data_IF_797641790384
#
_entry.id   IF_797641790384
#
_cell.length_a   1.000
_cell.length_b   1.000
_cell.length_c   1.000
_cell.angle_alpha   90.00
_cell.angle_beta   90.00
_cell.angle_gamma   90.00
#
_symmetry.space_group_name_H-M   'P 1'
#
loop_
_entity.id
_entity.type
_entity.pdbx_description
1 polymer ?
#
# COMPACT_ATOMS: atom_id res chain seq x y z
N UNK A 1 64.20 65.42 22.87
CA UNK A 1 63.80 65.41 21.96
C UNK A 1 63.75 63.75 22.29
N UNK A 2 62.27 62.63 22.55
CA UNK A 2 61.46 62.85 23.36
C UNK A 2 61.26 61.69 23.94
N UNK A 3 61.56 61.02 24.78
CA UNK A 3 61.12 60.12 25.40
C UNK A 3 59.21 59.01 25.04
N UNK A 4 58.77 60.41 25.27
CA UNK A 4 57.66 60.65 24.62
C UNK A 4 57.30 60.18 22.90
N UNK A 5 57.67 60.66 22.22
CA UNK A 5 57.50 60.00 20.60
C UNK A 5 58.18 58.91 20.28
N UNK A 6 59.08 57.86 21.43
CA UNK A 6 59.13 56.08 21.08
C UNK A 6 57.85 55.53 21.53
N UNK A 7 57.28 55.73 22.48
CA UNK A 7 56.05 55.13 23.15
C UNK A 7 54.91 55.76 22.16
N UNK A 8 55.35 56.79 21.78
CA UNK A 8 53.74 56.96 21.20
C UNK A 8 53.96 55.50 19.57
N UNK A 9 55.15 55.84 18.76
CA UNK A 9 54.86 54.43 18.06
C UNK A 9 55.04 53.08 18.17
N UNK A 10 55.63 53.05 19.53
CA UNK A 10 55.19 51.71 19.77
C UNK A 10 53.74 51.04 19.98
N UNK A 11 53.30 52.29 20.50
CA UNK A 11 51.74 52.01 20.65
C UNK A 11 51.03 51.57 19.72
N UNK A 12 51.36 52.77 18.45
CA UNK A 12 50.72 52.64 17.09
C UNK A 12 51.01 51.85 16.72
N UNK A 13 51.97 50.82 16.20
CA UNK A 13 52.67 49.91 15.73
C UNK A 13 51.74 48.47 16.56
N UNK A 14 51.41 47.96 17.70
CA UNK A 14 50.83 47.25 18.22
C UNK A 14 49.28 47.29 18.25
N UNK A 15 49.05 48.63 17.72
CA UNK A 15 47.45 48.56 17.65
C UNK A 15 47.12 48.15 16.07
N UNK A 16 48.32 48.60 15.38
CA UNK A 16 47.44 48.47 14.08
C UNK A 16 48.01 46.50 13.31
N UNK A 17 49.33 45.98 14.37
CA UNK A 17 48.97 44.61 14.26
C UNK A 17 47.97 44.36 14.73
N UNK A 18 47.49 44.19 16.29
CA UNK A 18 46.04 43.37 16.46
C UNK A 18 44.68 43.67 15.73
N UNK A 19 44.93 44.63 15.27
CA UNK A 19 43.36 45.29 13.98
C UNK A 19 43.62 44.35 12.46
N UNK A 20 44.89 43.97 12.11
CA UNK A 20 44.92 42.91 11.05
C UNK A 20 44.52 41.73 11.60
N UNK A 21 45.15 41.33 12.93
CA UNK A 21 45.34 40.04 13.26
C UNK A 21 43.12 39.61 13.54
N UNK A 22 42.30 40.42 13.99
CA UNK A 22 41.01 40.83 14.18
C UNK A 22 40.63 40.89 12.92
N UNK A 23 41.06 41.05 11.51
CA UNK A 23 40.16 41.49 10.74
C UNK A 23 41.00 39.72 9.91
N UNK A 24 41.68 39.12 10.01
CA UNK A 24 42.74 38.00 9.25
C UNK A 24 41.29 36.85 10.17
N UNK A 25 41.11 36.79 11.60
CA UNK A 25 40.22 36.46 12.19
C UNK A 25 39.08 36.28 11.80
N UNK A 26 38.05 37.65 11.50
CA UNK A 26 36.66 37.68 11.04
C UNK A 26 37.10 37.16 9.37
N UNK A 27 37.68 37.21 8.66
CA UNK A 27 37.83 36.82 7.02
C UNK A 27 37.57 35.06 7.11
N UNK A 28 38.44 34.36 8.50
CA UNK A 28 38.43 33.51 8.51
C UNK A 28 37.27 32.65 8.86
N UNK A 29 36.34 33.19 9.46
CA UNK A 29 35.56 32.59 10.11
C UNK A 29 34.45 33.21 9.21
N UNK A 30 34.17 33.55 8.78
CA UNK A 30 32.75 34.21 7.19
C UNK A 30 33.04 33.07 6.26
N UNK A 31 34.51 32.64 5.75
CA UNK A 31 34.92 31.63 5.08
C UNK A 31 34.30 30.33 5.32
N UNK A 32 34.44 30.19 6.95
CA UNK A 32 34.10 28.47 7.29
C UNK A 32 32.15 28.33 7.50
N UNK A 33 32.01 29.85 7.75
CA UNK A 33 30.43 29.86 7.61
C UNK A 33 29.73 29.93 6.45
N UNK A 34 30.56 30.24 5.42
CA UNK A 34 29.92 29.78 4.21
C UNK A 34 30.37 28.38 3.40
N UNK A 35 31.18 27.90 3.75
CA UNK A 35 31.61 26.35 3.62
C UNK A 35 30.55 25.15 3.95
N UNK A 36 30.13 25.78 5.20
CA UNK A 36 29.04 25.11 5.89
C UNK A 36 27.32 24.90 5.41
N UNK A 37 27.30 26.51 4.97
CA UNK A 37 26.28 26.78 4.28
C UNK A 37 25.87 26.33 2.56
N UNK A 38 27.16 26.30 2.08
CA UNK A 38 26.95 25.39 0.46
C UNK A 38 27.03 23.92 0.88
N UNK A 39 27.49 23.49 2.37
CA UNK A 39 27.08 21.91 2.38
C UNK A 39 25.88 21.72 2.76
N UNK A 40 24.96 22.54 3.43
CA UNK A 40 24.09 22.24 3.70
C UNK A 40 22.98 21.96 2.46
N UNK A 41 23.19 22.93 1.94
CA UNK A 41 22.20 23.32 0.21
C UNK A 41 22.61 21.95 -0.37
N UNK A 42 23.71 21.76 -0.29
CA UNK A 42 24.05 20.28 -1.27
C UNK A 42 23.23 19.13 -0.86
N UNK A 43 23.25 18.69 0.65
CA UNK A 43 22.95 17.95 1.20
C UNK A 43 21.11 17.64 1.01
N UNK A 44 20.49 18.77 1.21
CA UNK A 44 19.12 19.47 1.26
C UNK A 44 18.58 18.75 -0.25
N UNK A 45 19.59 19.44 -1.63
CA UNK A 45 19.24 19.07 -2.77
C UNK A 45 19.32 17.76 -2.94
N UNK A 46 19.87 16.71 -2.40
CA UNK A 46 20.35 15.38 -2.52
C UNK A 46 19.33 14.63 -2.29
N UNK A 47 18.57 15.16 -1.06
CA UNK A 47 17.82 14.37 0.04
C UNK A 47 16.33 14.80 -0.61
N UNK A 48 16.32 15.95 -1.24
CA UNK A 48 14.76 15.94 -2.41
C UNK A 48 14.64 14.98 -3.64
N UNK A 49 16.36 14.70 -4.20
CA UNK A 49 16.57 13.92 -5.25
C UNK A 49 16.03 12.51 -4.57
N UNK A 50 16.28 11.85 -3.77
CA UNK A 50 15.94 11.10 -3.57
C UNK A 50 14.50 10.97 -3.14
N UNK A 51 13.73 11.66 -2.49
CA UNK A 51 12.20 11.83 -1.80
C UNK A 51 11.54 11.55 -3.10
N UNK A 52 11.91 12.24 -4.12
CA UNK A 52 11.43 12.46 -5.81
C UNK A 52 11.13 11.26 -6.21
N UNK A 53 12.38 10.66 -6.58
CA UNK A 53 13.00 9.42 -7.05
C UNK A 53 12.14 8.15 -6.42
N UNK A 54 11.58 8.05 -5.15
CA UNK A 54 11.27 6.96 -4.09
C UNK A 54 9.55 7.13 -4.69
N UNK A 55 8.76 8.08 -4.65
CA UNK A 55 7.35 8.78 -4.89
C UNK A 55 7.26 8.35 -6.33
N UNK A 56 8.20 8.04 -7.08
CA UNK A 56 8.19 7.55 -8.85
C UNK A 56 7.73 6.21 -8.61
N UNK A 57 8.54 4.54 -8.06
CA UNK A 57 8.03 3.77 -8.06
C UNK A 57 7.28 3.43 -7.02
N UNK A 58 6.01 4.19 -6.02
CA UNK A 58 4.86 3.53 -5.51
C UNK A 58 4.46 2.80 -6.49
N UNK A 59 4.04 1.62 -6.32
CA UNK A 59 2.69 0.66 -6.84
C UNK A 59 1.75 0.90 -7.32
N UNK A 60 0.96 2.13 -6.06
CA UNK A 60 0.29 2.42 -6.46
C UNK A 60 -0.19 3.28 -7.31
N UNK A 61 0.99 3.98 -7.73
CA UNK A 61 1.17 4.82 -9.21
C UNK A 61 0.69 4.23 -10.53
N UNK A 62 1.66 2.88 -10.30
CA UNK A 62 1.33 1.92 -11.59
C UNK A 62 0.30 1.43 -11.58
N UNK A 63 -0.28 1.06 -10.69
CA UNK A 63 -1.62 0.17 -10.91
C UNK A 63 -2.76 1.42 -11.52
N UNK A 64 -2.57 2.46 -10.83
CA UNK A 64 -3.49 3.32 -11.27
C UNK A 64 -3.54 3.92 -12.55
N UNK A 65 -2.00 3.73 -13.00
CA UNK A 65 -1.64 4.13 -14.23
C UNK A 65 -2.57 3.85 -15.45
N UNK A 66 -2.65 3.10 -15.96
CA UNK A 66 -3.61 2.75 -17.08
C UNK A 66 -5.10 3.16 -17.30
N UNK A 67 -5.73 3.07 -15.34
CA UNK A 67 -6.85 3.63 -15.99
C UNK A 67 -7.32 5.20 -15.90
N UNK A 68 -6.41 5.89 -15.07
CA UNK A 68 -6.04 7.48 -15.87
C UNK A 68 -5.50 7.39 -17.06
N UNK A 69 -4.74 6.83 -17.69
CA UNK A 69 -4.04 7.08 -19.12
C UNK A 69 -5.60 6.43 -20.00
N UNK A 70 -6.22 5.75 -19.79
CA UNK A 70 -7.59 5.34 -20.05
C UNK A 70 -9.03 6.45 -20.11
N UNK A 71 -9.22 6.74 -18.81
CA UNK A 71 -10.21 7.66 -18.29
C UNK A 71 -9.44 8.94 -19.69
N UNK A 72 -8.36 9.73 -18.91
CA UNK A 72 -7.43 10.68 -20.20
C UNK A 72 -7.92 10.38 -21.39
N UNK A 73 -7.48 9.40 -22.09
CA UNK A 73 -8.07 8.95 -23.82
C UNK A 73 -9.07 9.27 -23.66
N UNK A 74 -9.76 8.68 -23.12
CA UNK A 74 -11.76 8.81 -22.86
C UNK A 74 -12.03 10.13 -23.04
N UNK A 75 -11.19 11.49 -22.36
CA UNK A 75 -11.98 12.86 -22.20
C UNK A 75 -10.74 13.00 -23.53
N UNK A 76 -10.11 12.86 -24.11
CA UNK A 76 -9.96 13.34 -25.52
C UNK A 76 -10.54 13.39 -26.64
N UNK A 77 -11.32 11.78 -26.90
CA UNK A 77 -12.00 11.55 -27.88
C UNK A 77 -13.69 11.90 -27.63
N UNK A 78 -13.85 12.37 -26.43
CA UNK A 78 -14.60 13.28 -26.44
C UNK A 78 -14.97 14.65 -26.49
N UNK A 79 -14.08 15.55 -26.41
CA UNK A 79 -13.13 16.54 -26.21
C UNK A 79 -13.12 16.69 -28.41
N UNK A 80 -12.91 15.56 -28.83
CA UNK A 80 -12.31 15.73 -30.05
C UNK A 80 -14.15 15.55 -31.15
N UNK A 81 -14.87 14.92 -30.07
CA UNK A 81 -17.03 14.14 -30.75
C UNK A 81 -17.55 15.62 -30.47
N UNK A 82 -17.08 16.43 -29.73
CA UNK A 82 -17.27 17.89 -28.90
C UNK A 82 -17.30 18.90 -30.09
N UNK A 83 -15.83 19.15 -30.68
CA UNK A 83 -15.12 19.75 -31.32
C UNK A 83 -15.71 19.70 -32.90
N UNK A 84 -16.41 17.98 -33.41
CA UNK A 84 -16.69 17.99 -34.64
C UNK A 84 -18.39 18.54 -34.53
N UNK A 85 -19.06 18.34 -33.42
CA UNK A 85 -20.61 19.33 -33.06
C UNK A 85 -20.40 20.65 -32.79
N UNK A 86 -19.53 20.94 -32.57
CA UNK A 86 -19.32 22.85 -32.39
C UNK A 86 -18.97 23.67 -32.84
N UNK A 87 -19.11 23.69 -34.10
CA UNK A 87 -18.48 24.76 -35.27
C UNK A 87 -18.02 26.24 -33.80
N UNK A 88 -16.58 26.62 -33.82
CA UNK A 88 -16.16 27.82 -33.02
C UNK A 88 -16.63 28.39 -32.24
N UNK A 89 -16.03 28.43 -30.82
CA UNK A 89 -16.26 29.72 -30.28
C UNK A 89 -15.65 29.18 -28.91
N UNK A 90 -14.46 29.73 -28.45
CA UNK A 90 -13.88 29.91 -27.25
C UNK A 90 -14.18 28.64 -26.49
N UNK A 91 -12.49 28.62 -26.14
CA UNK A 91 -12.28 26.81 -24.96
C UNK A 91 -12.11 27.59 -23.69
N UNK A 92 -13.24 27.69 -22.83
CA UNK A 92 -12.76 27.70 -21.47
C UNK A 92 -13.04 26.29 -21.16
N UNK A 93 -12.00 25.60 -20.22
CA UNK A 93 -11.90 24.61 -19.71
C UNK A 93 -12.66 24.23 -18.77
N UNK A 94 -13.79 22.78 -18.77
CA UNK A 94 -14.95 23.08 -18.11
C UNK A 94 -14.37 22.82 -16.78
N UNK A 95 -14.60 23.58 -15.92
CA UNK A 95 -14.60 23.33 -14.81
C UNK A 95 -15.47 22.13 -13.66
N UNK A 96 -14.45 20.98 -14.00
CA UNK A 96 -14.93 19.76 -13.54
C UNK A 96 -15.34 20.08 -11.66
N UNK A 97 -16.50 19.52 -11.42
CA UNK A 97 -16.74 20.00 -9.78
C UNK A 97 -15.65 19.38 -8.63
N UNK A 98 -15.12 20.27 -7.97
CA UNK A 98 -13.94 19.87 -7.39
C UNK A 98 -15.02 18.71 -6.16
N UNK A 99 -14.71 17.18 -6.06
CA UNK A 99 -15.03 16.40 -5.18
C UNK A 99 -13.45 17.21 -4.17
N UNK A 100 -14.97 16.87 -2.78
CA UNK A 100 -13.93 17.70 -1.47
C UNK A 100 -13.07 16.41 -1.00
N UNK A 101 -11.91 17.64 -1.20
CA UNK A 101 -10.55 16.86 -0.31
C UNK A 101 -10.99 15.56 0.79
N UNK A 102 -12.12 16.22 1.55
CA UNK A 102 -12.63 15.66 2.34
C UNK A 102 -13.36 13.56 2.30
N UNK A 103 -13.90 13.99 1.24
CA UNK A 103 -15.06 13.15 0.45
C UNK A 103 -13.99 11.63 0.04
N UNK A 104 -12.75 12.38 -0.84
CA UNK A 104 -11.79 11.69 -1.13
C UNK A 104 -10.82 10.97 -0.12
N UNK A 105 -10.62 11.29 0.61
CA UNK A 105 -10.14 10.45 1.61
C UNK A 105 -10.87 9.58 2.28
N UNK A 106 -12.09 9.93 2.34
CA UNK A 106 -13.24 8.75 3.06
C UNK A 106 -12.92 7.68 2.22
N UNK A 107 -13.06 8.25 0.90
CA UNK A 107 -13.38 6.89 -0.38
C UNK A 107 -12.18 6.31 -0.16
N UNK A 108 -11.25 6.63 -0.21
CA UNK A 108 -9.83 6.20 -0.03
C UNK A 108 -9.59 5.16 1.40
N UNK A 109 -10.35 5.57 2.53
CA UNK A 109 -10.05 4.89 3.30
C UNK A 109 -11.21 3.39 3.69
N UNK A 110 -12.14 3.63 3.00
CA UNK A 110 -13.30 3.31 3.12
C UNK A 110 -13.31 1.69 2.10
N UNK A 111 -12.51 2.12 0.67
CA UNK A 111 -12.58 1.77 -0.56
C UNK A 111 -12.04 -0.34 -0.49
N UNK A 112 -10.66 -0.32 0.14
CA UNK A 112 -10.78 -1.47 0.53
C UNK A 112 -11.69 -2.69 1.38
N UNK A 113 -12.15 -1.72 2.03
CA UNK A 113 -12.99 -2.73 3.03
C UNK A 113 -14.34 -2.50 2.06
N UNK A 114 -14.81 -2.36 1.26
CA UNK A 114 -16.15 -1.94 0.27
C UNK A 114 -15.54 -2.71 -1.09
N UNK A 115 -14.93 -2.77 -1.03
CA UNK A 115 -13.95 -4.39 -1.97
C UNK A 115 -14.02 -5.52 -1.52
N UNK A 116 -14.03 -5.54 0.06
CA UNK A 116 -13.76 -6.76 0.79
C UNK A 116 -15.09 -7.83 0.97
N UNK A 117 -15.80 -6.39 1.15
CA UNK A 117 -17.50 -6.59 1.34
C UNK A 117 -18.19 -6.93 -0.39
N UNK A 118 -17.77 -6.48 -1.22
CA UNK A 118 -17.55 -6.54 -2.62
C UNK A 118 -17.63 -8.54 -3.11
N UNK A 119 -16.45 -8.80 -2.49
CA UNK A 119 -15.72 -10.02 -2.69
C UNK A 119 -16.61 -10.92 -1.86
N UNK A 120 -17.05 -10.72 -0.93
CA UNK A 120 -17.35 -11.74 0.21
C UNK A 120 -19.16 -11.71 -0.61
N UNK A 121 -19.84 -10.69 -0.94
CA UNK A 121 -20.88 -11.08 -2.01
C UNK A 121 -21.08 -11.73 -2.86
N UNK A 122 -20.01 -11.30 -3.52
CA UNK A 122 -19.78 -12.36 -4.62
C UNK A 122 -19.31 -13.67 -4.61
N UNK A 123 -18.99 -14.19 -3.16
CA UNK A 123 -18.82 -15.58 -2.63
C UNK A 123 -20.03 -16.09 -2.21
N UNK A 124 -21.08 -15.59 -1.79
CA UNK A 124 -22.11 -16.08 -1.31
C UNK A 124 -23.22 -16.46 -2.60
N UNK A 125 -23.10 -15.19 -3.37
CA UNK A 125 -23.68 -15.35 -5.19
C UNK A 125 -23.43 -16.12 -5.20
N UNK A 126 -21.97 -16.49 -6.01
CA UNK A 126 -21.27 -18.12 -6.34
C UNK A 126 -21.77 -19.31 -5.43
N UNK A 127 -21.48 -19.60 -4.28
CA UNK A 127 -22.01 -20.61 -3.38
C UNK A 127 -23.24 -20.95 -3.73
N UNK A 128 -24.55 -19.77 -3.77
CA UNK A 128 -26.01 -19.78 -4.13
C UNK A 128 -26.16 -20.81 -5.29
N UNK A 129 -25.41 -20.28 -6.64
CA UNK A 129 -25.19 -20.74 -7.49
C UNK A 129 -25.46 -22.09 -8.07
N UNK A 130 -23.95 -22.37 -7.07
CA UNK A 130 -23.42 -24.00 -7.14
C UNK A 130 -24.45 -24.66 -6.85
N UNK A 131 -24.95 -24.46 -5.29
CA UNK A 131 -25.92 -24.95 -4.57
C UNK A 131 -27.06 -25.37 -5.59
N UNK A 132 -27.65 -24.13 -6.29
CA UNK A 132 -28.74 -24.19 -7.00
C UNK A 132 -28.35 -25.02 -8.13
N UNK A 133 -27.77 -25.12 -9.11
CA UNK A 133 -26.74 -26.03 -10.57
C UNK A 133 -27.03 -27.54 -9.79
N UNK A 134 -26.40 -27.90 -8.60
CA UNK A 134 -25.73 -28.93 -7.75
C UNK A 134 -27.01 -29.99 -7.46
N UNK A 135 -27.83 -29.10 -7.04
CA UNK A 135 -29.32 -29.23 -6.10
C UNK A 135 -29.82 -30.29 -7.00
N UNK A 136 -30.25 -30.98 -8.07
CA UNK A 136 -30.98 -31.59 -9.09
C UNK A 136 -30.16 -33.24 -9.00
N UNK A 137 -28.60 -33.01 -8.99
CA UNK A 137 -27.98 -34.04 -8.58
C UNK A 137 -27.50 -34.77 -7.03
N UNK A 138 -27.67 -33.81 -6.26
CA UNK A 138 -27.82 -33.92 -4.74
C UNK A 138 -28.96 -35.08 -4.34
N UNK A 139 -30.19 -34.80 -5.19
CA UNK A 139 -31.15 -35.57 -5.07
C UNK A 139 -30.64 -37.57 -5.15
N UNK A 140 -30.54 -37.57 -6.87
CA UNK A 140 -30.25 -38.95 -7.10
C UNK A 140 -29.21 -39.52 -6.38
N UNK A 141 -27.84 -38.71 -6.19
CA UNK A 141 -27.04 -39.04 -5.64
C UNK A 141 -27.56 -39.80 -3.61
N UNK A 142 -27.93 -39.27 -3.60
CA UNK A 142 -28.30 -39.43 -2.06
C UNK A 142 -29.28 -40.92 -1.95
N UNK A 143 -30.15 -40.95 -2.97
CA UNK A 143 -31.03 -42.33 -2.52
C UNK A 143 -29.95 -43.48 -3.08
N UNK A 144 -29.45 -43.13 -4.30
CA UNK A 144 -28.27 -44.19 -4.45
C UNK A 144 -27.21 -44.58 -3.07
N UNK A 145 -27.16 -43.91 -2.65
CA UNK A 145 -25.86 -44.23 -1.64
C UNK A 145 -26.65 -44.57 -0.40
N UNK A 146 -28.14 -44.36 -0.13
CA UNK A 146 -28.80 -44.58 0.99
C UNK A 146 -29.03 -46.26 0.43
N UNK A 147 -29.25 -46.55 -0.38
CA UNK A 147 -29.41 -47.93 -0.94
C UNK A 147 -28.08 -48.90 -1.37
N UNK A 148 -27.04 -48.43 -1.00
CA UNK A 148 -25.42 -48.95 -1.40
C UNK A 148 -25.27 -48.62 0.32
N UNK A 149 -25.61 -48.23 1.13
CA UNK A 149 -25.48 -47.95 2.48
C UNK A 149 -26.19 -49.08 3.15
N UNK A 150 -27.10 -49.64 2.76
CA UNK A 150 -27.63 -50.81 3.42
C UNK A 150 -27.29 -51.98 3.24
N UNK A 151 -26.19 -52.18 2.03
CA UNK A 151 -25.40 -53.71 1.63
C UNK A 151 -23.87 -53.01 2.11
N UNK A 152 -23.28 -52.02 2.78
CA UNK A 152 -21.98 -52.01 2.88
C UNK A 152 -22.03 -52.18 4.47
N UNK A 153 -22.61 -52.63 5.36
CA UNK A 153 -22.76 -53.42 6.93
C UNK A 153 -21.88 -54.34 6.51
N UNK A 154 -21.66 -55.10 4.90
CA UNK A 154 -21.09 -56.13 5.00
C UNK A 154 -19.68 -56.26 4.35
N UNK A 155 -18.94 -55.17 3.55
CA UNK A 155 -18.19 -55.14 2.96
C UNK A 155 -17.69 -53.37 2.81
N UNK A 156 -16.06 -53.75 3.81
CA UNK A 156 -15.80 -52.15 3.43
C UNK A 156 -15.40 -51.12 2.75
N UNK A 157 -16.32 -50.83 2.23
CA UNK A 157 -16.50 -49.84 0.80
C UNK A 157 -16.36 -48.55 1.51
N UNK A 158 -15.07 -47.77 0.71
CA UNK A 158 -15.72 -46.02 1.30
C UNK A 158 -16.40 -45.65 0.11
N UNK A 159 -17.52 -45.04 1.09
CA UNK A 159 -18.84 -44.51 0.30
C UNK A 159 -18.59 -43.14 -0.25
N UNK A 160 -18.98 -42.64 -1.31
CA UNK A 160 -18.67 -41.02 -1.60
C UNK A 160 -19.65 -40.31 -0.04
N UNK A 161 -18.95 -38.96 0.06
CA UNK A 161 -19.90 -38.32 1.23
C UNK A 161 -20.90 -37.84 0.93
N UNK A 162 -22.21 -38.44 1.89
CA UNK A 162 -24.02 -37.92 1.73
C UNK A 162 -23.80 -36.17 1.73
N UNK A 163 -22.71 -35.43 1.79
CA UNK A 163 -22.90 -34.31 2.01
C UNK A 163 -21.78 -33.85 0.86
N UNK A 164 -21.38 -34.20 -0.20
CA UNK A 164 -20.88 -33.34 -1.12
C UNK A 164 -20.98 -31.96 -1.63
N UNK A 165 -22.63 -31.18 -1.35
CA UNK A 165 -22.80 -30.27 -1.77
C UNK A 165 -23.91 -29.49 -0.53
N UNK A 166 -22.88 -28.95 0.73
CA UNK A 166 -23.82 -27.72 1.71
C UNK A 166 -23.42 -26.74 0.95
N UNK A 167 -23.53 -25.90 1.88
CA UNK A 167 -23.38 -24.10 1.69
C UNK A 167 -21.83 -23.85 2.16
N UNK A 168 -21.56 -24.60 3.02
CA UNK A 168 -20.13 -24.34 3.48
C UNK A 168 -19.40 -24.85 2.55
N UNK A 169 -19.38 -25.72 2.07
CA UNK A 169 -18.69 -26.81 0.72
C UNK A 169 -18.73 -26.22 -0.45
N UNK A 170 -19.65 -25.60 -0.83
CA UNK A 170 -19.99 -24.72 -2.23
C UNK A 170 -19.17 -23.56 -1.76
N UNK A 171 -19.06 -22.79 -0.66
CA UNK A 171 -18.38 -21.66 -0.39
C UNK A 171 -16.95 -21.49 -0.23
N UNK A 172 -16.12 -22.60 -0.02
CA UNK A 172 -15.29 -23.71 0.16
C UNK A 172 -14.64 -23.43 -1.34
N UNK A 173 -15.42 -23.93 -2.21
CA UNK A 173 -15.34 -24.60 -3.81
C UNK A 173 -14.81 -23.27 -4.35
N UNK A 174 -15.79 -22.17 -4.15
CA UNK A 174 -15.93 -21.00 -4.43
C UNK A 174 -14.67 -19.98 -4.36
N UNK A 175 -14.14 -20.30 -2.92
CA UNK A 175 -13.20 -19.61 -2.02
C UNK A 175 -11.81 -20.49 -3.40
N UNK A 176 -11.70 -21.53 -3.34
CA UNK A 176 -10.67 -22.38 -4.00
C UNK A 176 -10.50 -22.07 -5.44
N UNK A 177 -11.63 -21.81 -6.01
CA UNK A 177 -11.96 -21.20 -7.48
C UNK A 177 -11.14 -19.91 -7.55
N UNK A 178 -12.09 -18.86 -6.99
CA UNK A 178 -11.07 -17.58 -7.24
C UNK A 178 -9.67 -17.48 -6.62
N UNK A 179 -9.21 -18.13 -6.05
CA UNK A 179 -7.67 -18.00 -5.40
C UNK A 179 -7.16 -19.10 -6.02
N UNK A 180 -7.47 -19.71 -7.18
CA UNK A 180 -6.79 -20.52 -7.78
C UNK A 180 -6.65 -21.93 -7.26
N UNK A 181 -6.34 -22.27 -5.89
CA UNK A 181 -6.32 -23.25 -5.14
C UNK A 181 -6.44 -24.23 -5.78
N UNK A 182 -7.44 -24.38 -6.14
CA UNK A 182 -8.25 -25.80 -6.51
C UNK A 182 -7.97 -26.60 -6.05
N UNK A 183 -8.91 -27.48 -5.46
CA UNK A 183 -8.24 -28.11 -4.38
C UNK A 183 -9.16 -29.65 -4.91
N UNK A 184 -9.57 -29.70 -6.16
CA UNK A 184 -10.01 -30.78 -6.43
C UNK A 184 -10.65 -32.30 -6.39
N UNK A 185 -11.34 -32.03 -4.68
CA UNK A 185 -11.36 -33.19 -4.98
C UNK A 185 -13.25 -33.26 -4.81
N UNK A 186 -13.78 -31.87 -5.21
CA UNK A 186 -15.20 -31.50 -5.23
C UNK A 186 -15.49 -30.89 -6.85
N UNK A 187 -16.31 -31.35 -7.45
CA UNK A 187 -16.55 -30.33 -9.01
C UNK A 187 -17.51 -30.79 -9.46
N UNK A 188 -18.15 -29.73 -9.84
CA UNK A 188 -19.81 -29.88 -10.58
C UNK A 188 -19.99 -31.08 -11.43
N UNK A 189 -20.45 -31.85 -11.60
CA UNK A 189 -21.16 -32.80 -12.14
C UNK A 189 -22.23 -32.52 -13.38
N UNK A 190 -22.76 -31.33 -13.10
CA UNK A 190 -23.75 -30.89 -14.20
C UNK A 190 -22.95 -30.35 -15.32
N UNK A 191 -23.06 -30.42 -16.59
CA UNK A 191 -23.08 -29.59 -17.55
C UNK A 191 -23.28 -27.25 -17.57
N UNK A 192 -24.23 -27.20 -16.89
CA UNK A 192 -24.35 -26.41 -16.08
C UNK A 192 -23.73 -25.48 -15.22
N UNK A 193 -23.09 -26.17 -14.38
CA UNK A 193 -21.81 -25.64 -13.02
C UNK A 193 -20.88 -25.49 -13.55
N UNK A 194 -20.03 -26.34 -14.87
CA UNK A 194 -19.09 -26.71 -15.04
C UNK A 194 -18.99 -25.12 -15.86
N UNK A 195 -19.93 -25.09 -16.53
CA UNK A 195 -19.87 -23.77 -17.69
C UNK A 195 -20.19 -22.51 -16.93
N UNK A 196 -20.53 -22.69 -15.78
CA UNK A 196 -21.03 -21.73 -14.87
C UNK A 196 -19.46 -21.36 -14.18
N UNK A 197 -19.05 -22.31 -13.56
CA UNK A 197 -17.21 -22.49 -12.90
C UNK A 197 -16.25 -21.47 -13.90
N UNK A 198 -16.21 -22.27 -15.55
CA UNK A 198 -15.72 -21.21 -15.58
C UNK A 198 -15.90 -19.99 -16.59
N UNK A 199 -17.16 -19.34 -17.01
CA UNK A 199 -17.51 -17.92 -16.46
C UNK A 199 -17.18 -17.18 -14.55
N UNK A 200 -17.50 -17.94 -14.16
CA UNK A 200 -17.34 -17.50 -12.31
C UNK A 200 -15.83 -16.77 -12.39
N UNK A 201 -14.99 -18.05 -12.76
CA UNK A 201 -12.97 -17.86 -12.79
C UNK A 201 -12.77 -16.69 -13.73
N UNK A 202 -13.34 -16.66 -14.69
CA UNK A 202 -12.57 -15.49 -15.61
C UNK A 202 -12.75 -13.88 -15.28
N UNK A 203 -14.36 -14.10 -14.59
CA UNK A 203 -14.38 -12.49 -13.75
C UNK A 203 -14.10 -12.43 -12.44
N UNK A 204 -13.80 -13.79 -11.59
CA UNK A 204 -13.51 -13.85 -10.09
C UNK A 204 -12.08 -13.70 -9.95
N UNK A 205 -10.91 -14.10 -10.45
CA UNK A 205 -9.49 -14.10 -10.80
C UNK A 205 -8.66 -13.13 -10.71
N UNK A 206 -9.50 -12.07 -11.60
CA UNK A 206 -8.97 -10.62 -11.85
C UNK A 206 -9.28 -10.18 -10.70
N UNK A 207 -10.89 -9.74 -10.59
CA UNK A 207 -11.26 -9.54 -9.09
C UNK A 207 -10.47 -9.80 -8.03
N UNK A 208 -10.27 -10.93 -7.83
CA UNK A 208 -9.50 -11.33 -6.37
C UNK A 208 -8.06 -10.64 -6.24
N UNK A 209 -7.62 -11.00 -7.26
CA UNK A 209 -6.57 -10.29 -7.31
C UNK A 209 -5.96 -9.10 -7.30
N UNK A 210 -6.55 -8.03 -8.16
CA UNK A 210 -7.12 -6.58 -7.78
C UNK A 210 -7.60 -6.60 -6.52
N UNK A 211 -8.14 -6.86 -5.44
CA UNK A 211 -8.79 -7.11 -4.45
C UNK A 211 -7.21 -7.23 -3.17
N UNK A 212 -6.39 -8.27 -3.84
CA UNK A 212 -5.66 -8.74 -2.67
C UNK A 212 -3.94 -7.45 -3.19
N UNK A 213 -4.18 -7.28 -4.20
CA UNK A 213 -2.97 -5.68 -4.23
C UNK A 213 -3.41 -4.99 -3.27
N UNK A 214 -4.69 -4.60 -3.65
CA UNK A 214 -5.56 -2.91 -2.44
C UNK A 214 -5.19 -3.84 -1.17
N UNK A 215 -5.68 -4.43 -0.42
CA UNK A 215 -5.75 -4.82 0.74
C UNK A 215 -3.71 -5.42 1.17
N UNK A 216 -2.65 -5.72 0.61
CA UNK A 216 -1.73 -5.72 0.82
C UNK A 216 -0.89 -4.78 0.92
N UNK A 217 -1.27 -3.62 -0.08
CA UNK A 217 -0.31 -2.06 0.21
C UNK A 217 -1.13 -1.76 1.60
N UNK A 218 -2.50 -2.04 1.87
CA UNK A 218 -3.02 -1.54 3.67
C UNK A 218 -2.00 -2.16 4.55
N UNK A 219 -1.90 -3.62 4.41
CA UNK A 219 -1.37 -4.46 5.26
C UNK A 219 0.37 -3.86 5.55
N UNK A 220 1.09 -3.57 4.27
CA UNK A 220 2.36 -3.41 4.22
C UNK A 220 2.61 -2.15 4.90
N UNK A 221 1.47 -1.10 4.76
CA UNK A 221 1.65 0.30 5.61
C UNK A 221 1.44 0.18 7.09
N UNK A 222 -0.05 -0.83 7.29
CA UNK A 222 -0.11 -1.57 8.80
C UNK A 222 1.90 -1.52 9.55
N UNK A 223 2.22 -2.75 9.01
CA UNK A 223 3.35 -3.15 9.15
C UNK A 223 4.32 -2.44 9.20
N UNK A 224 4.81 -1.17 8.51
CA UNK A 224 5.48 -0.23 8.64
C UNK A 224 5.20 0.88 9.91
N UNK A 225 4.46 0.81 10.18
CA UNK A 225 3.48 1.67 10.98
C UNK A 225 4.23 0.96 12.50
N UNK A 226 3.59 -0.58 12.65
CA UNK A 226 3.85 -1.68 14.11
C UNK A 226 4.95 -1.71 13.91
N UNK A 227 5.90 -2.27 12.67
CA UNK A 227 7.86 -2.02 12.96
C UNK A 227 8.11 -0.64 13.69
N UNK A 228 7.55 0.69 12.99
CA UNK A 228 8.28 1.90 13.62
C UNK A 228 7.62 2.04 15.34
N UNK A 229 6.52 1.44 15.69
CA UNK A 229 5.82 1.48 16.92
C UNK A 229 7.11 0.82 17.71
N UNK A 230 7.21 -0.50 17.58
CA UNK A 230 7.95 -1.85 17.83
C UNK A 230 9.73 -1.44 17.84
N UNK A 231 9.83 -0.69 17.20
CA UNK A 231 11.58 0.03 16.93
C UNK A 231 11.70 1.11 18.24
N UNK A 232 10.81 1.91 18.21
CA UNK A 232 10.69 3.51 19.23
C UNK A 232 10.47 2.42 20.54
N UNK A 233 9.68 1.54 20.97
CA UNK A 233 9.33 0.90 22.54
C UNK A 233 10.80 0.14 22.46
N UNK A 234 11.50 -0.30 22.10
CA UNK A 234 12.80 -1.11 21.91
C UNK A 234 13.96 -0.17 22.45
N UNK A 235 13.76 0.77 21.73
CA UNK A 235 14.95 2.07 21.89
C UNK A 235 14.80 2.72 22.53
N UNK A 236 13.89 2.89 23.79
CA UNK A 236 13.16 3.66 24.70
C UNK A 236 13.53 2.78 25.94
N UNK A 237 13.43 1.38 25.88
CA UNK A 237 13.45 0.60 27.10
C UNK A 237 14.94 0.19 27.12
N UNK A 238 16.44 0.03 25.68
CA UNK A 238 17.54 0.09 26.44
C UNK A 238 17.91 1.35 26.37
N UNK A 239 17.44 2.74 26.26
CA UNK A 239 18.06 3.40 26.73
C UNK A 239 17.64 3.67 28.26
N UNK A 240 17.02 3.39 28.49
CA UNK A 240 16.50 3.12 30.13
C UNK A 240 17.53 2.55 30.61
N UNK A 241 17.65 1.10 30.68
CA UNK A 241 18.99 0.01 31.20
C UNK A 241 19.77 0.94 30.93
N UNK A 242 20.65 1.11 29.99
CA UNK A 242 22.13 2.15 29.65
C UNK A 242 21.75 3.32 30.82
N UNK A 243 21.22 3.77 31.07
CA UNK A 243 20.99 4.89 32.06
C UNK A 243 20.97 4.18 33.07
N UNK A 244 20.26 3.14 33.70
CA UNK A 244 19.78 2.54 35.09
C UNK A 244 21.18 2.58 35.73
N UNK A 245 22.06 1.78 34.38
CA UNK A 245 23.22 0.91 34.93
C UNK A 245 24.56 2.19 34.85
N UNK A 246 24.21 3.15 34.44
CA UNK A 246 25.28 4.41 34.93
C UNK A 246 24.89 4.96 35.68
N UNK A 247 23.74 5.26 36.23
CA UNK A 247 23.15 5.72 38.00
C UNK A 247 23.82 5.46 39.13
N UNK A 248 23.66 3.53 39.22
CA UNK A 248 24.25 2.51 39.90
C UNK A 248 25.20 2.73 40.29
N UNK A 249 26.30 3.11 40.03
CA UNK A 249 27.77 3.24 40.28
C UNK A 249 27.93 4.55 41.40
N UNK A 250 27.23 6.01 41.35
CA UNK A 250 27.58 6.81 41.50
C UNK A 250 26.72 7.14 42.80
N UNK A 251 25.92 6.87 43.37
CA UNK A 251 25.10 6.15 44.92
C UNK A 251 25.73 5.82 45.96
N UNK A 252 26.91 5.15 45.42
CA UNK A 252 28.16 4.37 46.26
C UNK A 252 29.47 4.71 46.70
N UNK A 253 29.06 6.23 47.18
CA UNK A 253 30.27 6.56 48.36
C UNK A 253 29.67 8.07 48.70
#
# INVERSE_FOLDING_TARGET
MNETNITIIIDEEENENNKNEEENIQENTQLQQQIIEDNNTKINKNDKKYFWKNRRNNPLITVWRPINEWANRGRETIARLAVITQGTKNWSKPRLPKVSRRAENQIRNFGPLLLLLSLFVYLILGASAFLFFEHTNHEIMREIVNLLSLYEQQLELKMPDLNEWTLENSLTYCWGLITTIGHGHRSPKTGGGQVFALLYCVLGVPFFVFTLIVISYRLLNLCRVLSQLVTKNTCDRELERIVFNKIEPLGRY
#
